data_IF_342497525356
#
_entry.id   IF_342497525356
#
_cell.length_a   1.000
_cell.length_b   1.000
_cell.length_c   1.000
_cell.angle_alpha   90.00
_cell.angle_beta   90.00
_cell.angle_gamma   90.00
#
_symmetry.space_group_name_H-M   'P 1'
#
loop_
_entity.id
_entity.type
_entity.pdbx_description
1 polymer ?
#
# COMPACT_ATOMS: atom_id res chain seq x y z
N UNK A 1 -1.27 -11.83 14.49
CA UNK A 1 -0.70 -11.50 15.94
C UNK A 1 -1.63 -11.57 16.49
N UNK A 2 -1.38 -11.74 18.09
CA UNK A 2 -2.60 -12.01 19.20
C UNK A 2 -3.66 -10.60 19.73
N UNK A 3 -3.05 -9.26 18.52
CA UNK A 3 -3.85 -8.31 18.49
C UNK A 3 -4.87 -8.21 17.56
N UNK A 4 -4.47 -8.36 16.75
CA UNK A 4 -5.33 -8.81 15.38
C UNK A 4 -6.39 -9.80 15.89
N UNK A 5 -6.10 -10.77 16.24
CA UNK A 5 -7.11 -11.48 16.90
C UNK A 5 -8.44 -11.36 17.15
N UNK A 6 -7.97 -10.30 19.02
CA UNK A 6 -9.12 -9.77 19.46
C UNK A 6 -9.26 -8.88 18.67
N UNK A 7 -9.18 -8.02 17.43
CA UNK A 7 -10.46 -7.15 16.93
C UNK A 7 -11.13 -8.52 15.93
N UNK A 8 -11.09 -9.18 15.38
CA UNK A 8 -11.91 -10.08 14.68
C UNK A 8 -13.10 -10.05 15.75
N UNK A 9 -12.90 -10.77 16.97
CA UNK A 9 -14.28 -10.40 17.65
C UNK A 9 -14.86 -9.92 18.41
N UNK A 10 -14.27 -8.11 17.79
CA UNK A 10 -14.99 -7.20 18.38
C UNK A 10 -16.17 -6.66 17.83
N UNK A 11 -16.83 -5.66 18.45
CA UNK A 11 -18.04 -4.83 17.46
C UNK A 11 -17.00 -4.20 16.46
N UNK A 12 -17.50 -4.51 15.02
CA UNK A 12 -16.66 -3.59 13.86
C UNK A 12 -17.73 -2.33 13.86
N UNK A 13 -18.69 -1.88 14.35
CA UNK A 13 -18.83 -0.34 14.70
C UNK A 13 -18.14 0.21 15.41
N UNK A 14 -17.69 -0.25 16.46
CA UNK A 14 -17.04 0.70 17.17
C UNK A 14 -15.25 0.77 16.98
N UNK A 15 -14.64 -0.04 15.77
CA UNK A 15 -13.52 0.00 15.71
C UNK A 15 -12.95 1.41 14.11
N UNK A 16 -12.04 1.55 14.68
CA UNK A 16 -11.31 2.96 13.94
C UNK A 16 -11.20 1.94 12.19
N UNK A 17 -10.74 3.25 11.59
CA UNK A 17 -10.79 2.51 9.87
C UNK A 17 -9.46 1.68 9.86
N UNK A 18 -8.31 1.95 10.73
CA UNK A 18 -7.15 1.29 10.85
C UNK A 18 -7.45 -0.19 11.19
N UNK A 19 -7.95 0.50 12.78
CA UNK A 19 -8.53 -1.23 12.83
C UNK A 19 -9.00 -1.86 11.99
N UNK A 20 -10.70 -1.42 11.53
CA UNK A 20 -11.06 -2.27 10.63
C UNK A 20 -10.01 -2.71 9.18
N UNK A 21 -9.53 -1.83 8.82
CA UNK A 21 -8.15 -2.13 7.78
C UNK A 21 -7.56 -3.82 8.58
N UNK A 22 -6.96 -3.61 9.89
CA UNK A 22 -6.30 -4.58 9.96
C UNK A 22 -6.82 -5.64 10.15
N UNK A 23 -8.13 -5.47 10.90
CA UNK A 23 -9.16 -6.78 10.75
C UNK A 23 -9.03 -7.70 9.32
N UNK A 24 -9.29 -6.59 8.43
CA UNK A 24 -9.78 -7.25 6.83
C UNK A 24 -8.70 -8.00 6.53
N UNK A 25 -6.96 -7.89 7.29
CA UNK A 25 -6.40 -7.86 6.57
C UNK A 25 -6.04 -9.70 7.19
N UNK A 26 -6.13 -9.54 8.53
CA UNK A 26 -5.84 -10.36 9.53
C UNK A 26 -6.51 -11.76 8.79
N UNK A 27 -8.17 -11.12 8.15
CA UNK A 27 -8.71 -12.50 7.96
C UNK A 27 -8.52 -12.84 6.48
N UNK A 28 -7.87 -12.12 5.56
CA UNK A 28 -7.59 -12.60 4.58
C UNK A 28 -6.60 -13.79 4.86
N UNK A 29 -5.49 -13.22 5.88
CA UNK A 29 -4.47 -13.83 5.83
C UNK A 29 -4.58 -15.48 6.34
N UNK A 30 -5.68 -15.77 7.22
CA UNK A 30 -6.17 -16.58 7.84
C UNK A 30 -6.91 -17.50 7.09
N UNK A 31 -7.16 -17.36 5.38
CA UNK A 31 -7.13 -18.19 4.76
C UNK A 31 -5.53 -18.32 3.44
N UNK A 32 -4.58 -18.38 4.71
CA UNK A 32 -3.43 -18.87 3.73
C UNK A 32 -3.60 -18.52 2.35
N UNK A 33 -3.98 -17.37 1.88
CA UNK A 33 -3.40 -17.06 0.42
C UNK A 33 -2.15 -17.27 -0.41
N UNK A 34 -1.87 -17.17 -1.52
CA UNK A 34 -0.46 -17.33 -1.95
C UNK A 34 -0.28 -15.61 -2.38
N UNK A 35 -1.27 -15.00 -2.69
CA UNK A 35 -0.98 -13.87 -3.44
C UNK A 35 -2.24 -12.83 -2.52
N UNK A 36 -1.30 -11.49 -1.91
CA UNK A 36 -2.53 -10.77 -1.45
C UNK A 36 -3.17 -9.70 -2.27
N UNK A 37 -4.36 -9.06 -2.32
CA UNK A 37 -4.74 -7.84 -3.17
C UNK A 37 -4.97 -6.63 -2.41
N UNK A 38 -4.03 -5.70 -2.54
CA UNK A 38 -4.85 -4.10 -1.40
C UNK A 38 -5.03 -3.25 -2.72
N UNK A 39 -6.13 -2.87 -2.09
CA UNK A 39 -6.63 -1.71 -3.63
C UNK A 39 -6.70 -0.33 -2.33
N UNK A 40 -5.96 0.63 -2.50
CA UNK A 40 -5.72 1.54 -1.94
C UNK A 40 -6.22 1.32 -0.68
N UNK A 41 -5.64 1.04 0.24
CA UNK A 41 -5.27 0.58 1.72
C UNK A 41 -5.67 1.39 2.71
N UNK A 42 -4.97 2.53 2.27
CA UNK A 42 -4.91 3.79 3.22
C UNK A 42 -6.09 4.95 2.63
N UNK A 43 -6.55 5.07 1.93
CA UNK A 43 -7.68 5.66 1.19
C UNK A 43 -8.60 6.14 2.33
N UNK A 44 -8.97 7.13 2.39
CA UNK A 44 -9.96 7.65 3.48
C UNK A 44 -9.38 7.52 4.98
N UNK A 45 -8.13 7.27 5.49
CA UNK A 45 -8.07 7.22 6.56
C UNK A 45 -6.90 8.12 6.96
N UNK A 46 -7.47 8.47 8.34
CA UNK A 46 -6.52 9.94 8.90
C UNK A 46 -5.07 9.25 8.95
N UNK A 47 -4.36 10.39 8.69
CA UNK A 47 -3.11 10.23 8.21
C UNK A 47 -2.13 9.41 9.78
N UNK A 48 -2.32 9.85 10.80
CA UNK A 48 -1.76 9.10 12.03
C UNK A 48 -1.99 7.46 11.73
N UNK A 49 -3.26 7.25 11.60
CA UNK A 49 -3.94 5.62 11.07
C UNK A 49 -2.66 4.84 9.89
N UNK A 50 -2.74 5.75 8.86
CA UNK A 50 -2.24 5.81 7.85
C UNK A 50 -0.91 4.59 7.86
N UNK A 51 0.19 5.33 8.85
CA UNK A 51 1.10 4.73 9.61
C UNK A 51 1.04 3.09 9.85
N UNK A 52 0.19 2.94 10.90
CA UNK A 52 0.01 2.04 11.09
C UNK A 52 0.13 0.23 10.09
N UNK A 53 -1.06 0.69 9.53
CA UNK A 53 -1.85 -0.07 8.10
C UNK A 53 -0.45 -0.48 7.41
N UNK A 54 0.06 0.22 6.69
CA UNK A 54 1.39 0.75 6.24
C UNK A 54 2.84 0.13 7.16
N UNK A 55 2.78 -0.26 8.28
CA UNK A 55 3.79 -1.05 9.30
C UNK A 55 3.23 -2.18 8.97
N UNK A 56 1.76 -2.86 8.75
CA UNK A 56 1.77 -4.21 8.92
C UNK A 56 2.17 -4.70 7.64
N UNK A 57 1.56 -3.84 6.64
CA UNK A 57 1.75 -4.01 5.06
C UNK A 57 3.81 -4.58 4.48
N UNK A 58 4.36 -3.53 5.35
CA UNK A 58 6.28 -3.73 5.70
C UNK A 58 6.42 -5.30 6.12
N UNK A 59 5.51 -5.20 6.96
CA UNK A 59 5.94 -6.44 8.20
C UNK A 59 5.81 -8.07 7.27
N UNK A 60 4.48 -7.66 6.10
CA UNK A 60 4.20 -8.81 5.39
C UNK A 60 5.40 -8.68 4.52
N UNK A 61 5.73 -7.97 3.75
CA UNK A 61 6.47 -7.82 2.47
C UNK A 61 8.01 -8.62 2.84
N UNK A 62 8.24 -7.77 4.37
CA UNK A 62 9.77 -8.71 5.15
C UNK A 62 9.29 -10.18 5.10
N UNK A 63 8.14 -10.65 5.07
CA UNK A 63 8.21 -12.03 5.12
C UNK A 63 7.87 -13.00 4.24
N UNK A 64 8.18 -12.11 3.12
CA UNK A 64 7.76 -12.50 1.86
C UNK A 64 6.68 -13.30 1.14
N UNK A 65 6.00 -12.72 1.58
CA UNK A 65 4.37 -12.68 1.53
C UNK A 65 4.68 -11.86 -0.30
N UNK A 66 3.80 -12.41 -1.26
CA UNK A 66 3.36 -12.12 -2.50
C UNK A 66 2.01 -11.32 -2.74
N UNK A 67 2.72 -9.62 -2.75
CA UNK A 67 1.45 -8.39 -2.59
C UNK A 67 1.33 -7.93 -3.77
N UNK A 68 0.45 -7.31 -4.78
CA UNK A 68 -0.18 -6.42 -5.34
C UNK A 68 -0.88 -5.08 -4.83
N UNK A 69 -0.23 -4.24 -4.76
CA UNK A 69 -0.91 -2.65 -3.76
C UNK A 69 -0.88 -1.81 -4.76
N UNK A 70 -2.32 -1.41 -5.32
CA UNK A 70 -2.53 -0.38 -5.83
C UNK A 70 -2.73 1.30 -4.77
N UNK A 71 -1.62 2.00 -4.76
CA UNK A 71 -1.54 3.24 -3.66
C UNK A 71 -1.02 4.23 -4.22
N UNK A 72 -1.39 5.36 -3.65
CA UNK A 72 -0.62 6.70 -3.83
C UNK A 72 -0.06 7.16 -2.64
N UNK A 73 0.49 5.96 -1.73
CA UNK A 73 1.79 6.14 -1.13
C UNK A 73 2.94 5.85 -1.69
N UNK A 74 4.13 6.65 -2.31
CA UNK A 74 4.83 6.79 -2.79
C UNK A 74 5.92 6.63 -2.44
N UNK A 75 6.28 6.78 -1.03
CA UNK A 75 7.37 6.26 -0.18
C UNK A 75 7.03 5.30 0.06
N UNK A 76 6.19 4.53 0.48
CA UNK A 76 6.12 3.06 0.54
C UNK A 76 6.36 2.08 -0.61
N UNK A 77 5.34 2.62 -1.53
CA UNK A 77 5.68 2.19 -3.05
C UNK A 77 7.62 1.84 -3.61
N UNK A 78 8.15 2.72 -3.11
CA UNK A 78 9.66 2.80 -3.77
C UNK A 78 10.15 1.88 -2.56
N UNK A 79 10.51 1.84 -1.39
CA UNK A 79 10.42 1.23 -0.15
C UNK A 79 10.39 -0.44 -0.64
N UNK A 80 9.20 -0.63 -0.42
CA UNK A 80 8.64 -2.19 -0.18
C UNK A 80 8.51 -2.70 -1.79
N UNK A 81 8.54 -2.43 -2.78
CA UNK A 81 8.06 -2.16 -3.85
C UNK A 81 9.51 -3.37 -4.72
N UNK A 82 9.14 -4.34 -5.19
CA UNK A 82 10.09 -5.56 -6.37
C UNK A 82 10.14 -4.88 -7.64
N UNK A 83 8.71 -4.53 -7.97
CA UNK A 83 8.15 -4.18 -9.77
C UNK A 83 6.90 -2.62 -8.68
N UNK A 84 7.32 -1.54 -9.79
CA UNK A 84 6.18 -0.86 -9.59
C UNK A 84 5.34 -0.83 -11.51
N UNK A 85 4.40 -0.88 -11.37
CA UNK A 85 3.66 -0.28 -12.52
C UNK A 85 3.01 1.26 -12.66
N UNK A 86 3.46 1.71 -13.32
CA UNK A 86 2.48 2.95 -13.40
C UNK A 86 1.39 3.06 -14.57
N UNK A 87 0.36 3.34 -13.90
CA UNK A 87 -0.58 3.24 -14.56
C UNK A 87 -1.58 4.51 -14.82
N UNK A 88 -2.19 4.87 -16.04
CA UNK A 88 -3.17 5.88 -16.42
C UNK A 88 -4.07 5.71 -17.71
N UNK A 89 -5.06 6.48 -17.14
CA UNK A 89 -6.53 6.35 -18.03
C UNK A 89 -7.01 4.60 -18.57
N UNK A 90 -6.54 3.71 -17.52
CA UNK A 90 -7.23 1.97 -17.71
C UNK A 90 -5.58 1.73 -18.33
N UNK A 91 -4.48 2.30 -18.87
CA UNK A 91 -3.36 1.82 -19.48
C UNK A 91 -2.42 1.73 -18.06
N UNK A 92 -1.50 0.59 -18.48
CA UNK A 92 0.37 0.95 -18.08
C UNK A 92 1.23 1.77 -19.01
N UNK A 93 1.16 2.71 -18.50
CA UNK A 93 2.27 3.35 -19.47
C UNK A 93 3.51 3.30 -19.54
N UNK A 94 3.93 2.69 -17.55
CA UNK A 94 5.38 2.07 -17.34
C UNK A 94 5.25 1.95 -16.29
N UNK A 95 6.48 0.73 -16.76
CA UNK A 95 7.06 -0.34 -15.35
C UNK A 95 8.84 -0.88 -15.17
N UNK A 96 9.02 -0.98 -14.35
CA UNK A 96 10.12 -1.55 -13.96
C UNK A 96 10.94 -1.59 -12.70
N UNK A 97 11.69 -1.54 -12.17
CA UNK A 97 12.19 -1.79 -10.52
C UNK A 97 11.55 0.16 -10.15
N UNK A 98 11.52 -0.19 -8.91
CA UNK A 98 11.48 0.79 -8.20
C UNK A 98 12.35 2.12 -8.52
N UNK A 99 13.93 1.62 -8.85
CA UNK A 99 15.12 2.50 -8.81
C UNK A 99 14.74 3.26 -10.60
N UNK A 100 14.40 2.40 -11.31
CA UNK A 100 14.05 2.79 -12.94
C UNK A 100 13.01 3.76 -12.69
N UNK A 101 12.01 3.43 -11.98
CA UNK A 101 10.24 4.47 -12.02
C UNK A 101 10.39 5.53 -10.99
N UNK A 102 10.66 5.20 -10.32
CA UNK A 102 11.10 6.85 -9.19
C UNK A 102 12.20 7.40 -9.71
N UNK A 103 13.66 6.92 -10.01
CA UNK A 103 14.72 7.13 -10.00
C UNK A 103 14.83 8.22 -11.60
N UNK A 104 14.38 7.34 -12.08
CA UNK A 104 14.74 8.00 -14.19
C UNK A 104 13.58 7.33 -14.80
N UNK A 105 12.38 8.17 -14.36
CA UNK A 105 10.80 7.38 -15.15
C UNK A 105 11.17 8.13 -16.79
N UNK A 106 10.77 7.10 -17.52
CA UNK A 106 10.72 7.34 -19.26
C UNK A 106 9.77 8.00 -19.49
N UNK A 107 8.28 7.93 -18.88
CA UNK A 107 6.91 8.86 -19.75
C UNK A 107 6.69 10.06 -19.10
N UNK A 108 6.41 10.95 -19.98
CA UNK A 108 6.22 11.90 -19.56
C UNK A 108 4.66 12.79 -18.07
N UNK A 109 3.92 11.64 -18.43
CA UNK A 109 3.01 11.45 -17.52
C UNK A 109 3.50 10.96 -16.42
N UNK A 110 4.39 9.97 -16.60
CA UNK A 110 4.82 9.28 -15.27
C UNK A 110 5.89 10.44 -14.07
N UNK A 111 6.67 11.43 -14.96
CA UNK A 111 7.21 12.40 -14.54
C UNK A 111 6.50 13.51 -14.16
N UNK A 112 5.21 13.69 -14.51
CA UNK A 112 4.54 15.07 -14.48
C UNK A 112 3.81 14.13 -12.86
N UNK A 113 3.02 13.22 -12.62
CA UNK A 113 2.76 12.71 -11.67
C UNK A 113 3.71 12.21 -10.20
N UNK A 114 4.40 12.35 -10.54
CA UNK A 114 5.94 12.07 -9.46
C UNK A 114 6.69 13.45 -8.78
N UNK A 115 6.49 14.56 -9.86
CA UNK A 115 6.64 15.61 -9.72
C UNK A 115 6.13 16.24 -8.56
N UNK A 116 4.78 16.11 -9.03
CA UNK A 116 3.84 17.10 -8.10
C UNK A 116 3.52 16.07 -6.44
N UNK A 117 3.80 14.79 -6.58
CA UNK A 117 4.34 14.16 -5.68
C UNK A 117 5.71 14.63 -4.49
N UNK A 118 6.42 14.54 -5.31
CA UNK A 118 7.51 15.30 -4.80
C UNK A 118 7.63 16.50 -3.92
N UNK A 119 7.00 17.60 -4.76
CA UNK A 119 6.28 18.89 -4.85
C UNK A 119 5.33 18.83 -3.26
N UNK A 120 4.17 18.12 -3.30
CA UNK A 120 3.34 17.93 -2.00
C UNK A 120 4.21 17.39 -0.52
N UNK A 121 5.26 16.88 -0.73
CA UNK A 121 6.01 16.48 -0.12
C UNK A 121 6.82 17.54 0.95
N UNK A 122 7.35 18.45 -0.39
CA UNK A 122 8.25 19.39 0.18
C UNK A 122 7.32 20.50 1.08
N UNK A 123 5.83 20.49 0.87
CA UNK A 123 5.61 21.56 1.73
C UNK A 123 5.27 21.35 3.24
#
# INVERSE_FOLDING_TARGET
SVGLRDFIHADSRRLSGGQKQRVAIARALCREPEIMLFDEPTSALDPEIVGEVLDVMRNLAAEGMTMVVVTHEMAFAKEVSDRVVFMDQGVILEQGSPKEVFGNPKEARTREFLSRYLEDKME
#
